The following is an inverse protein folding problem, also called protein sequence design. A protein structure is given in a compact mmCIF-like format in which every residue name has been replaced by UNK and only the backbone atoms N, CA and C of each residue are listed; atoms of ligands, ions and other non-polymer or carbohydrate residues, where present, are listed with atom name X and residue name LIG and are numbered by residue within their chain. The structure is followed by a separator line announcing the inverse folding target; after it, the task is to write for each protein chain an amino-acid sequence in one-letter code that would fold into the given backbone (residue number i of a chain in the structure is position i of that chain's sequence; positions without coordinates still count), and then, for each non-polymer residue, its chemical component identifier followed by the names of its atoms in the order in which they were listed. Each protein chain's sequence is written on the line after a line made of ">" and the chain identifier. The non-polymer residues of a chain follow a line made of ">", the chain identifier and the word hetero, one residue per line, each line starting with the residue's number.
data_IF_818743512903
#
_entry.id   IF_818743512903
#
_cell.length_a   1.000
_cell.length_b   1.000
_cell.length_c   1.000
_cell.angle_alpha   90.00
_cell.angle_beta   90.00
_cell.angle_gamma   90.00
#
_symmetry.space_group_name_H-M   'P 1'
#
loop_
_entity.id
_entity.type
_entity.pdbx_description
1 polymer ?
#
# COMPACT_ATOMS: atom_id res chain seq x y z
N UNK A 1 -6.83 7.55 -13.22
CA UNK A 1 -5.44 7.06 -13.90
C UNK A 1 -5.63 6.38 -14.60
N UNK A 2 -5.11 6.54 -16.27
CA UNK A 2 -5.15 5.24 -16.90
C UNK A 2 -3.32 4.60 -17.49
N UNK A 3 -3.67 3.26 -17.50
CA UNK A 3 -2.71 2.56 -18.27
C UNK A 3 -2.73 2.36 -20.16
N UNK A 4 -1.56 3.52 -20.63
CA UNK A 4 -2.35 2.66 -21.93
C UNK A 4 -0.72 2.43 -22.66
N UNK A 5 -0.15 1.59 -23.73
CA UNK A 5 1.10 1.06 -23.84
C UNK A 5 2.10 1.01 -23.11
N UNK A 6 1.74 0.45 -21.32
CA UNK A 6 2.69 0.32 -20.49
C UNK A 6 2.73 2.01 -19.70
N UNK A 7 2.28 2.73 -20.03
CA UNK A 7 2.30 4.20 -19.76
C UNK A 7 1.22 4.36 -18.95
N UNK A 8 2.07 4.97 -17.56
CA UNK A 8 0.91 5.43 -16.36
C UNK A 8 0.68 6.88 -16.72
N UNK A 9 -0.87 7.52 -16.87
CA UNK A 9 -1.05 8.93 -16.99
C UNK A 9 -1.73 9.10 -16.03
N UNK A 10 -1.61 10.24 -15.62
CA UNK A 10 -2.54 10.67 -14.59
C UNK A 10 -2.51 11.96 -14.35
N UNK A 11 -4.20 12.41 -13.66
CA UNK A 11 -4.21 13.39 -12.84
C UNK A 11 -4.14 14.07 -11.69
N UNK A 12 -3.30 15.47 -11.46
CA UNK A 12 -3.19 15.97 -10.53
C UNK A 12 -4.29 17.24 -9.90
N UNK A 13 -4.66 17.18 -8.87
CA UNK A 13 -5.67 18.32 -8.72
C UNK A 13 -5.31 18.53 -6.80
N UNK A 14 -5.17 19.94 -7.09
CA UNK A 14 -4.45 20.43 -5.62
C UNK A 14 -6.40 20.64 -4.59
N UNK A 15 -6.52 20.30 -3.60
CA UNK A 15 -7.70 19.80 -3.00
C UNK A 15 -7.40 20.48 -1.24
N UNK A 16 -8.41 21.18 -0.60
CA UNK A 16 -8.17 21.33 0.87
C UNK A 16 -8.61 20.20 1.88
N UNK A 17 -8.15 19.41 2.80
CA UNK A 17 -8.54 17.92 3.25
C UNK A 17 -10.02 18.61 3.86
N UNK A 18 -10.14 19.32 5.03
CA UNK A 18 -11.53 19.90 5.17
C UNK A 18 -12.82 20.79 4.33
N UNK A 19 -12.38 20.92 2.84
CA UNK A 19 -13.25 21.35 2.19
C UNK A 19 -14.79 20.72 1.63
N UNK A 20 -16.17 20.76 1.62
CA UNK A 20 -16.75 19.88 1.07
C UNK A 20 -16.50 19.45 -0.89
N UNK A 21 -15.35 20.10 -1.38
CA UNK A 21 -14.94 19.91 -2.70
C UNK A 21 -14.04 18.89 -2.83
N UNK A 22 -13.48 18.33 -1.38
CA UNK A 22 -12.22 17.45 -1.39
C UNK A 22 -13.18 16.00 -1.73
N UNK A 23 -12.55 15.20 -3.33
CA UNK A 23 -13.23 14.16 -3.29
C UNK A 23 -12.98 13.06 -2.51
N UNK A 24 -13.83 12.40 -2.05
CA UNK A 24 -13.57 10.75 -2.14
C UNK A 24 -12.34 10.10 -2.62
N UNK A 25 -11.16 10.01 -1.45
CA UNK A 25 -9.95 8.89 -1.82
C UNK A 25 -9.95 7.73 -1.32
N UNK A 26 -8.56 6.99 -1.71
CA UNK A 26 -8.27 6.20 -1.40
C UNK A 26 -6.54 6.82 -0.95
N UNK A 27 -5.51 6.19 0.30
CA UNK A 27 -4.20 6.72 0.59
C UNK A 27 -3.32 5.45 -0.17
N UNK A 28 -2.69 5.21 -0.79
CA UNK A 28 -1.30 4.03 -1.07
C UNK A 28 -0.21 4.58 0.08
N UNK A 29 -0.26 2.84 0.70
CA UNK A 29 0.50 3.02 1.41
C UNK A 29 1.41 1.90 0.77
N UNK A 30 2.80 2.21 0.77
CA UNK A 30 3.88 1.39 -0.05
C UNK A 30 5.08 2.05 0.13
N UNK A 31 6.21 1.01 0.41
CA UNK A 31 7.50 1.56 0.57
C UNK A 31 8.35 2.27 -0.52
N UNK A 32 9.29 3.09 -0.22
CA UNK A 32 9.93 4.13 -1.51
C UNK A 32 10.46 2.86 -2.38
N UNK A 33 11.30 1.88 -1.80
CA UNK A 33 12.04 1.23 -2.83
C UNK A 33 13.42 1.82 -2.85
N UNK A 34 13.89 1.63 -3.67
CA UNK A 34 15.25 1.76 -4.54
C UNK A 34 15.16 3.30 -5.31
N UNK A 35 15.66 4.72 -4.88
CA UNK A 35 15.80 5.59 -5.38
C UNK A 35 16.45 5.89 -6.58
N UNK A 36 17.09 4.55 -6.61
CA UNK A 36 18.41 4.64 -8.36
C UNK A 36 17.58 4.11 -9.46
N UNK A 37 16.20 3.31 -8.90
CA UNK A 37 15.52 2.59 -9.94
C UNK A 37 14.16 3.24 -10.19
N UNK A 38 14.14 3.88 -11.32
CA UNK A 38 13.00 4.84 -11.64
C UNK A 38 12.34 4.20 -13.04
N UNK A 39 10.82 4.60 -12.71
CA UNK A 39 10.04 4.45 -14.24
C UNK A 39 9.18 5.67 -14.23
N UNK A 40 9.01 5.76 -15.77
CA UNK A 40 8.47 6.99 -16.15
C UNK A 40 6.70 6.82 -16.28
N UNK A 41 6.27 8.60 -15.31
CA UNK A 41 4.80 8.85 -15.64
C UNK A 41 4.28 9.46 -15.73
N UNK A 42 3.31 9.87 -16.89
CA UNK A 42 2.72 11.28 -17.02
C UNK A 42 1.72 11.77 -16.11
N UNK A 43 2.15 12.83 -15.57
CA UNK A 43 1.15 13.38 -14.68
C UNK A 43 0.80 14.78 -15.06
N UNK A 44 -0.75 15.03 -15.39
CA UNK A 44 -1.18 16.40 -16.04
C UNK A 44 -0.52 16.45 -17.26
N UNK A 45 0.10 15.28 -18.14
CA UNK A 45 0.78 15.90 -19.31
C UNK A 45 1.92 15.94 -19.45
N UNK A 46 2.73 16.03 -18.01
CA UNK A 46 4.13 16.13 -18.31
C UNK A 46 4.91 14.99 -17.39
N UNK A 47 6.25 15.04 -18.08
CA UNK A 47 6.81 13.68 -17.72
C UNK A 47 7.58 13.62 -16.31
N UNK A 48 7.52 12.67 -15.42
CA UNK A 48 7.81 12.49 -14.28
C UNK A 48 8.65 11.10 -13.73
N UNK A 49 9.55 11.09 -12.92
CA UNK A 49 9.77 9.60 -12.48
C UNK A 49 9.84 9.15 -10.83
N UNK A 50 9.20 8.11 -10.77
CA UNK A 50 8.94 7.46 -9.81
C UNK A 50 9.83 6.58 -9.59
N UNK A 51 9.64 6.00 -8.28
CA UNK A 51 10.86 4.45 -7.91
C UNK A 51 9.87 3.47 -8.99
N UNK A 52 10.52 2.47 -9.25
CA UNK A 52 10.11 1.53 -10.12
C UNK A 52 8.78 0.99 -8.84
N UNK A 53 9.29 0.56 -7.69
CA UNK A 53 8.09 0.11 -6.67
C UNK A 53 7.04 0.79 -6.38
N UNK A 54 6.65 2.14 -6.80
CA UNK A 54 5.79 2.66 -6.89
C UNK A 54 4.66 2.38 -8.18
N UNK A 55 6.30 2.34 -9.18
CA UNK A 55 5.64 2.54 -10.42
C UNK A 55 4.38 0.87 -10.54
N UNK A 56 5.43 -0.06 -10.01
CA UNK A 56 4.52 -1.26 -9.85
C UNK A 56 3.25 -1.39 -9.29
N UNK A 57 3.37 -1.01 -8.18
CA UNK A 57 2.09 -0.24 -7.39
C UNK A 57 1.17 0.26 -8.04
N UNK A 58 1.15 1.15 -9.10
CA UNK A 58 0.19 1.97 -9.37
C UNK A 58 -0.04 1.41 -10.89
N UNK A 59 0.37 0.36 -11.33
CA UNK A 59 0.48 -0.16 -13.29
C UNK A 59 -0.90 -1.41 -12.31
N UNK A 60 -0.47 -1.94 -10.93
CA UNK A 60 -1.18 -3.20 -10.19
C UNK A 60 -2.46 -2.63 -10.15
N UNK A 61 -2.49 -1.58 -9.49
CA UNK A 61 -3.91 -1.11 -9.53
C UNK A 61 -4.66 -0.57 -10.38
N UNK A 62 -3.91 0.28 -11.42
CA UNK A 62 -4.59 0.17 -13.00
C UNK A 62 -5.03 -0.94 -13.92
N UNK A 63 -4.26 -2.48 -13.88
CA UNK A 63 -4.43 -3.13 -14.29
C UNK A 63 -5.54 -4.35 -13.73
N UNK A 64 -5.27 -4.60 -12.19
CA UNK A 64 -6.91 -4.79 -11.54
C UNK A 64 -7.94 -3.61 -11.66
N UNK A 65 -8.07 -2.86 -11.87
CA UNK A 65 -9.15 -1.46 -12.13
C UNK A 65 -9.46 -1.41 -10.59
N UNK A 66 -8.81 -1.52 -9.68
CA UNK A 66 -8.71 -1.43 -8.20
C UNK A 66 -9.56 0.28 -7.94
N UNK A 67 -10.26 0.55 -7.28
CA UNK A 67 -11.06 1.74 -7.28
C UNK A 67 -10.87 2.73 -8.34
N UNK A 68 -10.74 1.84 -9.67
CA UNK A 68 -10.73 2.76 -10.85
C UNK A 68 -11.80 4.06 -11.04
N UNK A 69 -12.31 4.62 -10.37
CA UNK A 69 -13.46 5.74 -10.32
C UNK A 69 -12.91 6.77 -9.14
N UNK A 70 -11.57 6.43 -8.19
CA UNK A 70 -11.42 6.77 -6.87
C UNK A 70 -10.15 7.72 -7.00
N UNK A 71 -9.94 8.39 -6.71
CA UNK A 71 -9.18 9.56 -6.51
C UNK A 71 -7.84 8.66 -5.57
N UNK A 72 -6.22 8.51 -5.63
CA UNK A 72 -5.29 8.56 -4.72
C UNK A 72 -4.73 9.53 -4.53
N UNK A 73 -4.35 9.19 -3.02
CA UNK A 73 -3.33 10.11 -2.25
C UNK A 73 -2.16 9.07 -2.24
N UNK A 74 -0.84 9.75 -3.23
CA UNK A 74 0.62 9.21 -2.89
C UNK A 74 1.55 10.05 -3.11
N UNK A 75 2.34 9.92 -1.61
CA UNK A 75 3.26 10.83 -1.15
C UNK A 75 4.22 11.32 -1.93
N UNK A 76 4.97 10.53 -2.89
CA UNK A 76 5.90 10.77 -4.29
C UNK A 76 5.53 11.35 -4.99
N UNK A 77 3.86 11.49 -5.44
CA UNK A 77 3.24 12.54 -6.03
C UNK A 77 2.73 13.73 -5.70
N UNK A 78 1.72 13.73 -4.33
CA UNK A 78 1.44 14.58 -3.95
C UNK A 78 1.81 15.78 -3.36
N UNK A 79 2.47 15.38 -2.92
CA UNK A 79 3.90 16.02 -1.91
C UNK A 79 5.19 16.55 -3.35
N UNK A 80 5.55 18.32 -2.58
CA UNK A 80 6.53 18.75 -3.60
C UNK A 80 7.57 18.53 -2.74
N UNK A 81 8.53 17.49 -3.08
CA UNK A 81 9.71 17.26 -2.62
C UNK A 81 10.66 18.05 -2.39
N UNK A 82 10.90 19.06 -3.41
CA UNK A 82 11.76 20.39 -3.88
C UNK A 82 11.70 21.37 -2.87
N UNK A 83 10.20 21.48 -2.41
CA UNK A 83 9.90 22.22 -1.04
C UNK A 83 9.29 21.62 0.20
N UNK A 84 10.86 22.04 0.49
CA UNK A 84 10.99 21.81 2.39
C UNK A 84 9.50 22.30 3.12
N UNK A 85 9.08 23.55 2.98
CA UNK A 85 8.26 23.95 3.66
C UNK A 85 6.94 23.79 3.34
N UNK A 86 6.42 23.34 2.22
CA UNK A 86 5.39 22.62 1.83
C UNK A 86 5.25 20.66 2.41
N UNK A 87 6.43 20.04 2.23
CA UNK A 87 6.58 19.30 2.67
C UNK A 87 6.68 19.07 3.89
N UNK A 88 7.16 19.55 4.79
CA UNK A 88 6.55 20.13 6.28
C UNK A 88 5.31 20.17 6.90
N UNK A 89 4.32 20.37 6.13
CA UNK A 89 3.32 20.81 6.21
C UNK A 89 2.61 19.49 5.81
N UNK A 90 2.71 19.09 4.56
CA UNK A 90 1.74 17.84 4.55
C UNK A 90 2.41 16.60 4.97
N UNK A 91 3.56 16.28 5.73
CA UNK A 91 4.14 15.40 6.80
C UNK A 91 3.12 15.50 7.94
N UNK A 92 3.56 16.89 8.54
CA UNK A 92 2.56 17.12 9.51
C UNK A 92 0.90 16.87 9.35
N UNK A 93 0.43 16.46 8.54
CA UNK A 93 -0.96 16.19 7.81
C UNK A 93 -1.36 14.11 7.47
N UNK A 94 -0.57 14.23 7.19
CA UNK A 94 -0.76 12.61 7.30
C UNK A 94 -1.30 11.91 8.15
N UNK A 95 -1.28 11.94 9.18
CA UNK A 95 -2.70 11.50 10.15
C UNK A 95 -3.75 11.68 9.36
N UNK A 96 -4.14 12.78 9.25
CA UNK A 96 -5.22 13.66 8.78
C UNK A 96 -5.91 13.16 7.22
N UNK A 97 -4.76 13.04 6.78
CA UNK A 97 -4.96 12.03 5.14
C UNK A 97 -5.38 11.10 4.99
N UNK A 98 -4.60 10.75 6.09
CA UNK A 98 -4.87 8.37 5.98
C UNK A 98 -6.36 8.26 6.79
N UNK A 99 -6.83 9.26 7.86
CA UNK A 99 -7.81 9.17 8.80
C UNK A 99 -8.90 9.58 8.18
N UNK A 100 -8.59 10.41 7.03
CA UNK A 100 -9.99 11.03 6.31
C UNK A 100 -10.29 10.11 4.52
N UNK A 101 -9.25 9.62 4.33
CA UNK A 101 -9.55 8.65 2.99
C UNK A 101 -10.24 7.13 3.56
N UNK A 102 -11.21 7.08 2.34
CA UNK A 102 -12.01 6.81 2.25
C UNK A 102 -11.54 4.78 2.71
N UNK A 103 -10.19 4.44 1.78
CA UNK A 103 -9.43 3.11 2.09
C UNK A 103 -7.89 3.58 1.95
N UNK A 104 -7.18 2.97 2.76
CA UNK A 104 -6.05 2.38 2.58
C UNK A 104 -5.46 1.40 2.19
N UNK A 105 -4.80 1.81 0.58
CA UNK A 105 -4.10 0.50 -0.19
C UNK A 105 -3.13 0.37 -0.03
N UNK A 106 -2.73 -1.02 0.91
CA UNK A 106 -1.23 -1.43 1.39
C UNK A 106 -0.96 -1.76 0.36
N UNK A 107 0.32 -1.78 -0.23
CA UNK A 107 1.26 -2.25 -1.50
C UNK A 107 2.42 -2.91 -0.83
N UNK A 108 2.50 -3.90 -0.72
CA UNK A 108 3.21 -4.89 0.21
C UNK A 108 4.54 -5.77 -1.20
N UNK A 109 4.51 -5.21 -2.25
CA UNK A 109 5.59 -5.51 -2.91
C UNK A 109 4.80 -6.50 -4.55
N UNK A 110 5.39 -7.04 -5.78
CA UNK A 110 4.49 -7.65 -6.23
C UNK A 110 4.34 -8.76 -6.06
N UNK A 111 3.84 -9.41 -6.79
CA UNK A 111 3.54 -11.45 -6.59
C UNK A 111 5.01 -11.91 -6.76
N UNK A 112 5.22 -12.98 -5.88
CA UNK A 112 6.32 -13.75 -5.83
C UNK A 112 6.47 -13.73 -3.98
N UNK A 113 7.64 -14.63 -4.45
CA UNK A 113 8.19 -15.32 -3.17
C UNK A 113 7.04 -16.02 -1.74
N UNK A 114 6.20 -16.59 -2.91
CA UNK A 114 5.21 -17.59 -2.45
C UNK A 114 4.16 -16.81 -1.71
N UNK A 115 4.07 -15.50 -2.12
CA UNK A 115 3.02 -14.11 -1.70
C UNK A 115 1.31 -15.24 -1.74
N UNK A 116 1.02 -15.69 -2.65
CA UNK A 116 -0.38 -16.38 -2.96
C UNK A 116 -0.39 -17.12 -1.35
N UNK A 117 0.67 -18.27 -1.24
CA UNK A 117 0.35 -19.08 -0.41
C UNK A 117 0.32 -18.80 1.32
N UNK A 118 1.57 -17.24 1.54
CA UNK A 118 1.14 -16.91 2.95
C UNK A 118 -0.24 -16.01 2.69
N UNK A 119 -1.03 -15.38 1.26
CA UNK A 119 -2.66 -15.11 1.83
C UNK A 119 -3.79 -16.07 2.13
N UNK A 120 -3.04 -16.87 1.46
CA UNK A 120 -4.18 -18.11 1.70
C UNK A 120 -4.04 -18.74 3.08
N UNK A 121 -2.63 -18.83 3.76
CA UNK A 121 -2.66 -18.89 5.58
C UNK A 121 -3.24 -17.88 5.81
N UNK A 122 -3.05 -16.66 5.66
CA UNK A 122 -3.65 -15.63 6.58
C UNK A 122 -4.84 -15.24 6.73
N UNK A 123 -6.03 -16.27 5.57
CA UNK A 123 -7.07 -16.27 5.66
C UNK A 123 -7.64 -17.31 6.74
N UNK A 124 -6.69 -18.69 6.40
CA UNK A 124 -6.77 -19.50 7.09
C UNK A 124 -7.10 -19.47 8.95
N UNK A 125 -5.75 -18.20 9.31
CA UNK A 125 -5.14 -17.75 10.23
C UNK A 125 -6.74 -16.81 10.58
N UNK A 126 -7.43 -16.31 10.18
CA UNK A 126 -8.30 -15.27 10.56
C UNK A 126 -9.45 -16.06 10.74
N UNK A 127 -9.86 -17.17 9.85
CA UNK A 127 -10.75 -18.12 9.93
C UNK A 127 -10.67 -18.86 11.72
N UNK A 128 -9.65 -19.27 11.84
CA UNK A 128 -9.24 -19.62 12.97
C UNK A 128 -9.30 -18.87 14.36
N UNK A 129 -8.78 -17.62 14.25
CA UNK A 129 -8.49 -16.59 15.17
C UNK A 129 -10.67 -16.11 15.79
N UNK A 130 -10.90 -16.10 14.72
CA UNK A 130 -12.23 -15.66 15.10
C UNK A 130 -13.57 -16.84 15.61
N UNK A 131 -12.91 -18.67 15.61
CA UNK A 131 -14.00 -19.41 15.76
C UNK A 131 -13.30 -20.18 17.31
N UNK A 132 -11.91 -19.69 17.82
CA UNK A 132 -11.49 -20.23 18.73
C UNK A 132 -11.63 -19.49 20.67
N UNK A 133 -11.82 -20.17 21.41
CA UNK A 133 -11.60 -19.16 22.68
C UNK A 133 -10.18 -19.49 23.12
N UNK A 134 -9.21 -20.09 22.43
CA UNK A 134 -8.02 -19.96 23.52
C UNK A 134 -7.03 -19.66 21.94
N UNK A 135 -6.72 -18.91 21.50
CA UNK A 135 -5.83 -18.61 20.23
C UNK A 135 -4.22 -19.36 20.30
N UNK A 136 -3.90 -19.10 21.33
CA UNK A 136 -1.93 -19.64 21.58
C UNK A 136 -2.11 -21.19 21.98
N UNK A 137 -3.29 -22.04 22.08
CA UNK A 137 -3.46 -23.35 22.22
C UNK A 137 -3.46 -23.84 20.72
N UNK A 138 -4.18 -22.90 19.74
CA UNK A 138 -5.00 -23.17 18.84
C UNK A 138 -3.25 -22.87 17.27
N UNK A 139 -2.54 -22.20 17.94
CA UNK A 139 -1.59 -21.80 16.95
C UNK A 139 -0.53 -22.70 17.45
N UNK A 140 -0.37 -23.34 18.51
CA UNK A 140 0.82 -24.03 18.98
C UNK A 140 0.57 -25.25 18.34
N UNK A 141 -1.04 -25.35 18.72
CA UNK A 141 -1.19 -27.25 17.22
C UNK A 141 -0.46 -26.88 15.74
N UNK A 142 -1.33 -25.86 15.27
CA UNK A 142 -1.33 -25.23 14.34
C UNK A 142 0.78 -25.62 13.86
N UNK A 143 1.58 -25.10 14.04
CA UNK A 143 3.11 -24.56 14.38
C UNK A 143 3.73 -26.11 14.42
N UNK A 144 3.02 -27.08 14.98
CA UNK A 144 3.77 -28.64 14.95
C UNK A 144 3.51 -29.61 14.03
N UNK A 145 2.34 -28.84 12.73
CA UNK A 145 1.71 -29.88 11.92
C UNK A 145 3.12 -29.36 10.53
N UNK A 146 3.61 -30.56 10.43
CA UNK A 146 3.97 -30.41 9.33
C UNK A 146 3.63 -29.90 7.84
N UNK A 147 2.37 -30.38 7.64
CA UNK A 147 1.81 -30.00 6.73
C UNK A 147 1.61 -28.21 6.38
N UNK A 148 1.85 -27.24 7.35
CA UNK A 148 1.76 -26.06 7.29
C UNK A 148 3.18 -25.37 7.07
N UNK A 149 4.44 -26.04 6.98
CA UNK A 149 5.60 -25.58 7.20
C UNK A 149 6.10 -24.77 6.14
N UNK A 150 5.15 -24.74 5.40
CA UNK A 150 5.54 -24.69 3.82
C UNK A 150 5.10 -23.25 3.63
N UNK A 151 3.88 -23.08 4.20
CA UNK A 151 3.01 -21.58 4.29
C UNK A 151 3.41 -20.80 5.39
N UNK A 152 4.15 -21.52 6.66
CA UNK A 152 5.01 -20.65 7.51
C UNK A 152 5.80 -19.92 7.09
N UNK A 153 6.33 -20.88 5.85
CA UNK A 153 7.92 -19.76 5.51
C UNK A 153 7.41 -18.83 4.57
N UNK A 154 6.54 -18.87 3.80
CA UNK A 154 5.57 -18.36 2.63
C UNK A 154 5.14 -17.21 3.40
N UNK A 155 4.51 -17.09 4.76
CA UNK A 155 4.24 -16.08 5.25
C UNK A 155 5.64 -15.16 6.41
N UNK A 156 6.64 -15.77 6.49
CA UNK A 156 7.75 -15.19 7.01
C UNK A 156 8.50 -14.24 5.87
N UNK A 157 8.25 -14.67 5.06
CA UNK A 157 8.67 -14.69 3.44
C UNK A 157 7.86 -13.09 3.14
N UNK A 158 6.52 -12.59 3.15
CA UNK A 158 5.89 -11.96 3.08
C UNK A 158 5.91 -10.90 3.95
N UNK A 159 6.07 -11.48 5.39
CA UNK A 159 6.08 -10.55 6.56
C UNK A 159 7.44 -9.86 6.44
N UNK A 160 8.54 -10.37 5.92
CA UNK A 160 9.61 -9.98 5.68
C UNK A 160 10.66 -8.79 4.65
N UNK A 161 8.86 -8.57 3.88
CA UNK A 161 9.40 -7.46 2.43
C UNK A 161 9.16 -5.72 3.52
N UNK A 162 9.74 -4.95 2.30
CA UNK A 162 9.92 -3.80 3.08
C UNK A 162 8.82 -3.40 3.72
N UNK A 163 7.52 -3.30 2.82
CA UNK A 163 6.21 -2.36 3.22
C UNK A 163 6.55 -2.60 5.29
N UNK A 164 7.00 -4.00 5.14
CA UNK A 164 6.04 -4.40 6.88
C UNK A 164 7.09 -4.02 8.09
N UNK A 165 8.30 -2.92 7.67
CA UNK A 165 9.27 -2.86 8.41
C UNK A 165 9.46 -1.03 8.32
N UNK A 166 7.96 -0.32 7.81
CA UNK A 166 8.44 1.32 8.19
C UNK A 166 7.60 1.35 8.90
N UNK A 167 8.55 2.29 9.61
CA UNK A 167 7.53 3.22 11.10
C UNK A 167 6.27 3.98 10.57
N UNK A 168 6.17 3.87 10.02
CA UNK A 168 4.37 4.53 9.26
C UNK A 168 3.08 4.05 9.62
N UNK A 169 3.58 2.05 8.94
CA UNK A 169 2.37 1.35 9.33
C UNK A 169 1.70 1.55 10.73
N UNK A 170 1.92 1.74 11.74
CA UNK A 170 1.17 1.83 13.15
C UNK A 170 0.26 3.21 13.08
N UNK A 171 0.48 4.32 11.87
CA UNK A 171 -0.47 5.25 11.71
C UNK A 171 -2.01 4.81 10.75
N UNK A 172 -0.93 4.11 9.92
CA UNK A 172 -2.06 3.26 8.65
C UNK A 172 -3.24 1.82 9.40
N UNK A 173 -2.37 2.15 10.05
CA UNK A 173 -3.51 0.42 10.85
C UNK A 173 -4.29 1.14 12.63
N UNK A 174 -3.63 1.65 12.91
CA UNK A 174 -4.17 2.09 14.15
C UNK A 174 -5.34 3.26 13.88
N UNK A 175 -5.15 4.05 13.10
CA UNK A 175 -6.19 5.59 13.47
C UNK A 175 -7.58 5.14 12.50
N UNK A 176 -7.44 3.53 12.10
CA UNK A 176 -8.64 3.04 11.92
C UNK A 176 -10.42 2.95 13.13
#
# INVERSE_FOLDING_TARGET
>A
MTRNEGIIDCRLIHVQLESRQCPDYCALSYAWGDHALTQPVRINGRWFKITENLYDALSTLSDLHIYSTTWYWVDAICISHSDDLEKGIQVSQMGTIFGQCERVVAWTGPEGDDSEEALDFIQLLSYGYNSVEDLEEWLRRLVRKEEYRFMWSSLDRLLGRPWWRRAWILQECIIR
#
